data_IF_677167549791
#
_entry.id   IF_677167549791
#
_cell.length_a   1.000
_cell.length_b   1.000
_cell.length_c   1.000
_cell.angle_alpha   90.00
_cell.angle_beta   90.00
_cell.angle_gamma   90.00
#
_symmetry.space_group_name_H-M   'P 1'
#
loop_
_entity.id
_entity.type
_entity.pdbx_description
1 polymer ?
#
# COMPACT_ATOMS: atom_id res chain seq x y z
N UNK A 1 3.73 15.08 5.67
CA UNK A 1 4.62 14.56 6.91
C UNK A 1 5.24 13.26 6.79
N UNK A 2 4.73 12.43 6.07
CA UNK A 2 5.54 11.18 5.39
C UNK A 2 6.41 11.66 5.10
N UNK A 3 6.78 11.88 3.90
CA UNK A 3 7.25 12.60 2.91
C UNK A 3 8.95 13.28 3.69
N UNK A 4 8.66 13.81 5.06
CA UNK A 4 10.03 14.30 6.12
C UNK A 4 10.27 13.43 6.65
N UNK A 5 9.26 12.25 6.90
CA UNK A 5 10.26 11.23 7.36
C UNK A 5 11.24 10.56 7.06
N UNK A 6 10.71 10.06 5.36
CA UNK A 6 11.48 9.38 4.93
C UNK A 6 12.55 10.54 4.15
N UNK A 7 12.33 11.67 3.85
CA UNK A 7 13.74 12.61 3.44
C UNK A 7 14.35 12.98 4.85
N UNK A 8 14.31 12.51 5.78
CA UNK A 8 15.00 12.69 7.24
C UNK A 8 15.90 11.54 7.28
N UNK A 9 15.19 10.37 6.83
CA UNK A 9 15.87 8.92 6.98
C UNK A 9 16.56 8.51 6.24
N UNK A 10 16.65 9.24 4.46
CA UNK A 10 17.06 9.19 3.52
C UNK A 10 18.34 10.16 3.29
N UNK A 11 17.90 11.07 4.31
CA UNK A 11 19.07 12.55 3.57
C UNK A 11 20.13 12.53 4.84
N UNK A 12 19.67 11.99 5.95
CA UNK A 12 20.18 11.66 7.50
C UNK A 12 20.01 13.08 8.10
N UNK A 13 19.08 13.35 7.94
CA UNK A 13 18.82 14.89 8.63
C UNK A 13 17.27 14.74 9.90
N UNK A 14 16.69 15.90 10.40
CA UNK A 14 15.96 16.14 11.46
C UNK A 14 15.21 16.47 11.53
N UNK A 15 14.76 17.56 10.20
CA UNK A 15 13.75 18.76 9.83
C UNK A 15 11.93 17.94 10.47
N UNK A 16 12.23 16.80 10.45
CA UNK A 16 10.28 16.14 10.58
C UNK A 16 10.40 16.33 12.24
N UNK A 17 11.86 15.67 13.14
CA UNK A 17 11.70 15.90 14.13
C UNK A 17 11.08 17.23 15.11
N UNK A 18 11.85 18.13 14.06
CA UNK A 18 11.92 19.43 14.67
C UNK A 18 10.50 20.16 14.69
N UNK A 19 9.40 20.02 13.55
CA UNK A 19 8.71 20.39 13.04
C UNK A 19 7.40 19.69 13.62
N UNK A 20 7.79 18.67 14.29
CA UNK A 20 6.93 17.84 15.00
C UNK A 20 5.95 18.38 16.41
N UNK A 21 6.64 18.63 16.96
CA UNK A 21 5.86 19.49 17.87
C UNK A 21 5.13 20.89 17.44
N UNK A 22 5.03 21.26 17.05
CA UNK A 22 4.25 22.71 16.61
C UNK A 22 3.59 22.11 15.26
N UNK A 23 3.12 20.77 14.37
CA UNK A 23 3.37 20.36 13.82
C UNK A 23 1.29 19.75 14.20
N UNK A 24 2.14 18.98 15.78
CA UNK A 24 0.80 17.83 16.33
C UNK A 24 0.17 19.30 17.43
N UNK A 25 0.68 20.05 18.10
CA UNK A 25 0.06 21.14 18.54
C UNK A 25 -1.17 21.65 17.62
N UNK A 26 -0.79 22.60 16.36
CA UNK A 26 -1.58 22.81 15.72
C UNK A 26 -2.78 21.92 14.53
N UNK A 27 -2.46 20.41 14.94
CA UNK A 27 -3.42 19.32 14.28
C UNK A 27 -4.49 19.07 15.39
N UNK A 28 -4.12 19.23 16.83
CA UNK A 28 -4.87 19.30 18.21
C UNK A 28 -5.87 20.79 17.80
N UNK A 29 -4.91 22.02 17.98
CA UNK A 29 -6.19 23.04 18.47
C UNK A 29 -6.54 23.46 17.34
N UNK A 30 -5.90 23.35 16.05
CA UNK A 30 -6.85 23.51 14.58
C UNK A 30 -7.64 22.96 13.87
N UNK A 31 -7.34 21.60 13.89
CA UNK A 31 -7.68 20.97 12.94
C UNK A 31 -8.58 19.38 13.47
N UNK A 32 -8.61 19.57 15.15
CA UNK A 32 -9.34 18.70 15.83
C UNK A 32 -10.81 18.73 16.95
N UNK A 33 -11.66 18.63 16.44
CA UNK A 33 -12.60 18.65 17.46
C UNK A 33 -13.12 18.52 18.51
N UNK A 34 -13.59 18.91 19.51
CA UNK A 34 -13.65 18.39 20.65
C UNK A 34 -13.86 16.95 21.06
N UNK A 35 -14.64 16.32 20.04
CA UNK A 35 -14.38 15.17 20.54
C UNK A 35 -13.93 14.08 19.65
N UNK A 36 -12.48 14.91 19.24
CA UNK A 36 -11.75 14.30 18.46
C UNK A 36 -11.61 14.11 16.89
N UNK A 37 -12.44 14.78 16.47
CA UNK A 37 -12.58 14.74 15.06
C UNK A 37 -11.93 15.39 14.08
N UNK A 38 -11.40 15.04 12.97
CA UNK A 38 -10.48 15.79 12.35
C UNK A 38 -11.21 16.80 11.37
N UNK A 39 -10.83 18.10 10.96
CA UNK A 39 -11.56 18.77 10.00
C UNK A 39 -10.99 18.40 8.69
N UNK A 40 -11.94 18.67 8.12
CA UNK A 40 -11.05 18.07 6.35
C UNK A 40 -10.70 19.57 5.62
N UNK A 41 -11.32 20.46 6.15
CA UNK A 41 -10.87 21.67 5.63
C UNK A 41 -11.43 23.12 6.46
N UNK A 42 -10.47 24.36 7.24
CA UNK A 42 -10.48 24.80 7.70
C UNK A 42 -10.04 26.60 6.70
N UNK A 43 -10.65 27.52 6.87
CA UNK A 43 -10.38 28.67 6.11
C UNK A 43 -9.46 29.06 7.41
N UNK A 44 -8.12 29.63 6.50
CA UNK A 44 -6.94 30.48 6.71
C UNK A 44 -7.04 31.07 7.90
N UNK A 45 -7.74 32.39 7.39
CA UNK A 45 -8.28 33.65 8.05
C UNK A 45 -8.93 34.05 8.68
N UNK A 46 -10.25 32.53 8.54
CA UNK A 46 -11.13 33.07 8.96
C UNK A 46 -11.43 32.13 10.53
N UNK A 47 -11.25 31.23 10.50
CA UNK A 47 -11.48 30.00 10.86
C UNK A 47 -12.41 29.08 10.55
N UNK A 48 -13.36 30.01 9.46
CA UNK A 48 -14.62 29.22 9.08
C UNK A 48 -14.30 27.63 8.67
N UNK A 49 -14.86 26.49 9.11
CA UNK A 49 -15.20 25.30 8.46
C UNK A 49 -16.32 25.10 8.03
N UNK A 50 -16.93 24.05 6.75
CA UNK A 50 -17.82 23.45 6.60
C UNK A 50 -17.91 22.35 7.75
N UNK A 51 -19.39 22.44 8.35
CA UNK A 51 -19.80 21.05 9.39
C UNK A 51 -20.35 20.51 8.54
N UNK A 52 -19.93 19.37 8.86
CA UNK A 52 -20.25 17.87 8.08
C UNK A 52 -19.89 17.50 6.55
N UNK A 53 -19.06 18.40 6.41
CA UNK A 53 -18.32 18.39 4.72
C UNK A 53 -17.86 16.85 4.54
N UNK A 54 -17.12 16.38 5.39
CA UNK A 54 -16.63 14.79 5.06
C UNK A 54 -16.27 14.54 6.23
N UNK A 55 -16.82 13.20 6.75
CA UNK A 55 -16.48 12.27 8.04
C UNK A 55 -15.34 11.22 8.10
N UNK A 56 -16.31 10.52 7.89
CA UNK A 56 -15.26 8.86 7.68
C UNK A 56 -14.34 9.41 6.85
N UNK A 57 -14.56 9.93 5.57
CA UNK A 57 -13.43 9.65 4.60
C UNK A 57 -12.42 10.62 5.17
N UNK A 58 -12.49 11.49 5.66
CA UNK A 58 -11.01 12.58 6.50
C UNK A 58 -10.43 11.69 7.77
N UNK A 59 -11.15 11.24 8.45
CA UNK A 59 -10.63 10.54 9.49
C UNK A 59 -10.11 8.98 9.06
N UNK A 60 -10.48 8.40 7.77
CA UNK A 60 -9.63 7.36 7.23
C UNK A 60 -8.12 7.87 6.70
N UNK A 61 -8.45 8.87 5.82
CA UNK A 61 -6.81 9.19 5.22
C UNK A 61 -6.14 9.88 6.51
N UNK A 62 -6.53 10.39 7.43
CA UNK A 62 -5.47 10.95 8.65
C UNK A 62 -5.05 9.71 8.98
N UNK A 63 -6.15 8.66 9.85
CA UNK A 63 -5.74 7.93 10.51
C UNK A 63 -4.73 6.98 10.08
N UNK A 64 -4.46 6.57 8.76
CA UNK A 64 -3.22 6.14 7.59
C UNK A 64 -2.13 7.00 8.08
N UNK A 65 -2.44 8.27 7.51
CA UNK A 65 -0.88 8.97 7.52
C UNK A 65 -0.51 9.64 8.81
N UNK A 66 -0.88 9.52 9.53
CA UNK A 66 -0.29 9.80 10.79
C UNK A 66 -0.21 8.42 11.74
N UNK A 67 -0.30 7.20 10.87
CA UNK A 67 0.03 6.13 11.54
C UNK A 67 1.90 6.43 11.99
N UNK A 68 2.60 6.98 10.99
CA UNK A 68 3.89 7.05 10.88
C UNK A 68 4.69 8.00 11.73
N UNK A 69 3.79 8.97 12.06
CA UNK A 69 4.39 10.24 12.66
C UNK A 69 4.17 10.61 13.95
N UNK A 70 2.49 10.35 14.00
CA UNK A 70 2.05 10.71 15.32
C UNK A 70 0.83 9.74 15.50
N UNK A 71 1.37 8.92 15.91
CA UNK A 71 0.88 7.14 16.54
C UNK A 71 -0.64 7.21 16.90
N UNK A 72 -0.15 8.23 18.05
CA UNK A 72 -1.07 7.84 18.72
C UNK A 72 -2.53 8.89 18.10
N UNK A 73 -2.58 9.77 17.55
CA UNK A 73 -3.36 10.47 17.12
C UNK A 73 -4.28 9.50 15.82
N UNK A 74 -3.25 8.98 15.08
CA UNK A 74 -4.02 8.18 14.04
C UNK A 74 -4.62 6.47 15.25
N UNK A 75 -3.89 6.38 15.71
CA UNK A 75 -4.80 5.14 16.76
C UNK A 75 -6.08 5.77 17.42
N UNK A 76 -6.23 6.81 17.74
CA UNK A 76 -7.09 7.36 18.57
C UNK A 76 -8.51 7.57 17.33
N UNK A 77 -7.98 8.39 16.20
CA UNK A 77 -8.96 8.05 14.99
C UNK A 77 -9.73 6.86 14.50
N UNK A 78 -8.56 6.19 13.98
CA UNK A 78 -9.18 4.42 14.11
C UNK A 78 -10.03 4.14 15.29
N UNK A 79 -9.55 3.96 16.67
CA UNK A 79 -10.55 3.58 17.64
C UNK A 79 -11.58 4.42 17.75
N UNK A 80 -12.00 5.55 17.46
CA UNK A 80 -13.28 6.48 17.16
C UNK A 80 -14.09 5.45 16.44
N UNK A 81 -13.64 5.79 14.81
CA UNK A 81 -14.04 5.63 13.60
C UNK A 81 -14.79 3.82 13.63
N UNK A 82 -14.21 3.10 13.93
CA UNK A 82 -13.91 1.65 14.71
C UNK A 82 -15.15 1.56 15.38
N UNK A 83 -15.58 2.23 16.24
CA UNK A 83 -16.89 2.18 16.99
C UNK A 83 -17.82 2.85 16.88
N UNK A 84 -17.76 4.34 16.22
CA UNK A 84 -18.95 5.30 15.84
C UNK A 84 -19.36 4.86 14.27
N UNK A 85 -18.81 4.41 13.48
CA UNK A 85 -19.07 4.48 11.97
C UNK A 85 -18.82 2.82 11.54
N UNK A 86 -18.67 2.51 12.05
CA UNK A 86 -18.12 0.74 11.55
C UNK A 86 -18.77 -0.41 12.49
N UNK A 87 -19.63 -1.38 11.45
CA UNK A 87 -19.71 -2.41 11.92
C UNK A 87 -20.00 -3.36 11.22
N UNK A 88 -20.27 -4.44 11.70
CA UNK A 88 -20.55 -6.21 10.73
C UNK A 88 -22.43 -6.51 11.07
N UNK A 89 -22.55 -6.70 10.06
CA UNK A 89 -24.02 -7.33 10.13
C UNK A 89 -23.84 -8.58 10.66
N UNK A 90 -24.95 -9.54 10.52
CA UNK A 90 -24.82 -10.77 10.72
C UNK A 90 -24.37 -11.58 9.65
N UNK A 91 -23.86 -11.28 8.48
CA UNK A 91 -23.35 -11.93 7.68
C UNK A 91 -21.98 -11.77 7.90
N UNK A 92 -21.79 -11.60 8.66
CA UNK A 92 -20.01 -10.84 8.50
C UNK A 92 -19.69 -9.23 7.53
N UNK A 93 -20.31 -8.60 7.00
CA UNK A 93 -20.42 -7.77 5.90
C UNK A 93 -20.13 -6.70 6.86
N UNK A 94 -19.27 -5.87 6.24
CA UNK A 94 -18.83 -4.50 6.69
C UNK A 94 -19.93 -2.95 6.70
N UNK A 95 -20.89 -2.97 7.55
CA UNK A 95 -21.74 -1.74 7.39
C UNK A 95 -21.15 -0.27 7.61
N UNK A 96 -21.43 0.61 6.82
CA UNK A 96 -20.82 2.00 6.87
C UNK A 96 -22.35 2.85 7.28
N UNK A 97 -22.25 3.46 8.98
CA UNK A 97 -22.95 4.13 9.02
C UNK A 97 -22.96 5.10 8.66
N UNK A 98 -23.71 6.46 8.92
CA UNK A 98 -23.53 7.91 9.02
C UNK A 98 -23.05 8.75 8.07
N UNK A 99 -22.94 8.22 7.00
CA UNK A 99 -22.32 9.02 5.90
C UNK A 99 -22.60 10.24 5.59
N UNK A 100 -21.56 11.30 5.21
CA UNK A 100 -22.16 12.43 5.23
C UNK A 100 -21.43 13.25 4.42
N UNK A 101 -22.53 14.59 3.30
CA UNK A 101 -21.38 15.20 2.59
C UNK A 101 -20.63 14.05 1.57
N UNK A 102 -19.66 14.38 1.40
CA UNK A 102 -18.38 14.15 0.50
C UNK A 102 -18.01 12.58 1.19
N UNK A 103 -18.03 11.71 1.78
CA UNK A 103 -18.44 10.35 2.29
C UNK A 103 -19.06 9.92 1.00
N UNK A 104 -20.08 10.43 0.71
CA UNK A 104 -20.81 9.94 -0.70
C UNK A 104 -20.39 10.30 -2.45
N UNK A 105 -19.11 10.36 -2.42
CA UNK A 105 -18.55 11.02 -3.28
C UNK A 105 -17.31 10.13 -3.36
N UNK A 106 -16.48 10.01 -4.95
CA UNK A 106 -15.43 9.64 -5.08
C UNK A 106 -14.33 11.72 -4.94
N UNK A 107 -13.19 11.94 -4.04
CA UNK A 107 -12.71 12.20 -3.87
C UNK A 107 -12.04 12.63 -4.87
N UNK A 108 -11.67 12.09 -5.63
CA UNK A 108 -10.59 11.77 -6.99
C UNK A 108 -11.03 12.43 -8.25
N UNK A 109 -12.59 11.85 -8.26
CA UNK A 109 -13.06 12.44 -9.28
C UNK A 109 -14.51 13.23 -9.20
N UNK A 110 -14.79 13.29 -8.09
CA UNK A 110 -16.07 14.18 -7.84
C UNK A 110 -17.27 13.87 -7.70
N UNK A 111 -17.68 12.78 -8.53
CA UNK A 111 -18.68 12.08 -8.25
C UNK A 111 -19.61 11.29 -7.45
N UNK A 112 -20.60 11.45 -7.12
CA UNK A 112 -21.28 11.28 -6.34
C UNK A 112 -21.53 9.43 -6.40
N UNK A 113 -20.80 8.81 -5.37
CA UNK A 113 -20.93 7.01 -4.86
C UNK A 113 -20.59 6.80 -3.80
N UNK A 114 -20.89 5.91 -2.96
CA UNK A 114 -20.77 5.35 -1.76
C UNK A 114 -19.58 4.48 -1.67
N UNK A 115 -19.22 3.63 -2.89
CA UNK A 115 -18.02 2.62 -2.82
C UNK A 115 -16.63 3.46 -2.39
N UNK A 116 -16.43 4.67 -2.97
CA UNK A 116 -14.73 5.22 -3.07
C UNK A 116 -14.76 5.07 -1.06
N UNK A 117 -15.86 5.57 -0.17
CA UNK A 117 -15.59 5.36 1.43
C UNK A 117 -15.12 3.90 1.77
N UNK A 118 -15.64 2.34 0.90
CA UNK A 118 -14.71 1.23 1.40
C UNK A 118 -13.45 0.84 0.98
N UNK A 119 -13.22 1.77 -0.17
CA UNK A 119 -11.95 1.58 -0.40
C UNK A 119 -11.21 2.71 0.80
N UNK A 120 -11.42 3.31 1.25
CA UNK A 120 -10.53 4.12 2.49
C UNK A 120 -11.07 3.80 3.82
N UNK A 121 -11.80 3.24 4.11
CA UNK A 121 -12.04 1.97 5.20
C UNK A 121 -11.33 0.79 4.62
N UNK A 122 -11.13 0.46 3.85
CA UNK A 122 -10.49 -1.35 4.09
C UNK A 122 -8.56 -0.87 3.74
N UNK A 123 -8.37 0.59 3.12
CA UNK A 123 -7.07 0.77 3.48
C UNK A 123 -6.37 1.20 5.13
N UNK A 124 -7.59 1.70 5.45
CA UNK A 124 -7.29 1.86 7.46
C UNK A 124 -7.48 0.69 7.69
N UNK A 125 -8.17 0.07 7.58
CA UNK A 125 -8.49 -1.04 8.10
C UNK A 125 -7.28 -2.10 7.98
N UNK A 126 -6.85 -1.97 7.12
CA UNK A 126 -5.70 -2.64 6.88
C UNK A 126 -4.48 -2.27 7.68
N UNK A 127 -4.16 -1.15 7.62
CA UNK A 127 -2.85 -0.34 8.52
C UNK A 127 -3.10 -0.72 9.81
N UNK A 128 -4.22 -0.65 10.66
CA UNK A 128 -4.62 -0.95 11.93
C UNK A 128 -4.70 -2.34 11.75
N UNK A 129 -4.45 -3.17 11.10
CA UNK A 129 -4.47 -5.02 11.17
C UNK A 129 -5.68 -5.36 11.68
N UNK A 130 -7.19 -4.99 11.40
CA UNK A 130 -8.45 -5.67 11.15
C UNK A 130 -8.98 -5.70 9.80
N UNK A 131 -8.42 -7.19 9.75
CA UNK A 131 -8.47 -8.03 8.69
C UNK A 131 -10.25 -8.43 8.17
N UNK A 132 -11.25 -8.06 8.99
CA UNK A 132 -12.03 -8.53 9.01
C UNK A 132 -12.83 -7.33 7.93
N UNK A 133 -12.81 -6.53 8.62
CA UNK A 133 -13.30 -5.30 8.19
C UNK A 133 -12.46 -4.99 6.67
N UNK A 134 -11.46 -4.84 6.72
CA UNK A 134 -10.51 -4.81 5.57
C UNK A 134 -11.06 -5.64 4.19
N UNK A 135 -11.06 -7.11 4.37
CA UNK A 135 -11.39 -7.80 3.59
C UNK A 135 -12.65 -7.63 3.19
N UNK A 136 -13.61 -7.74 3.99
CA UNK A 136 -15.12 -7.23 3.71
C UNK A 136 -15.70 -6.06 3.06
N UNK A 137 -14.66 -5.26 3.18
CA UNK A 137 -14.58 -3.67 2.40
C UNK A 137 -14.48 -3.76 0.95
N UNK A 138 -13.17 -4.67 0.77
CA UNK A 138 -12.44 -4.93 -0.62
C UNK A 138 -13.78 -5.49 -1.23
N UNK A 139 -14.06 -7.01 -0.80
CA UNK A 139 -14.98 -7.39 -1.22
C UNK A 139 -16.64 -7.42 -1.68
N UNK A 140 -16.64 -6.24 -1.26
CA UNK A 140 -17.70 -5.06 -1.20
C UNK A 140 -17.75 -4.15 -2.32
N UNK A 141 -16.68 -3.70 -2.63
CA UNK A 141 -16.07 -2.42 -3.53
C UNK A 141 -16.07 -3.39 -4.88
N UNK A 142 -15.45 -4.50 -4.58
CA UNK A 142 -15.07 -5.34 -5.73
C UNK A 142 -16.30 -6.14 -6.59
N UNK A 143 -17.68 -6.12 -5.72
CA UNK A 143 -18.51 -7.29 -5.89
C UNK A 143 -19.74 -6.04 -6.40
N UNK A 144 -20.26 -5.50 -5.59
CA UNK A 144 -21.19 -4.27 -5.47
C UNK A 144 -21.24 -3.07 -5.93
N UNK A 145 -20.05 -2.48 -5.33
CA UNK A 145 -19.96 -1.14 -6.37
C UNK A 145 -19.08 -0.50 -7.01
N UNK A 146 -18.39 -1.15 -7.32
CA UNK A 146 -17.59 -1.05 -8.57
C UNK A 146 -17.24 -2.40 -9.15
N UNK A 147 -17.53 -3.38 -9.94
CA UNK A 147 -17.26 -5.04 -10.30
C UNK A 147 -15.68 -5.23 -10.90
N UNK A 148 -15.16 -5.81 -10.01
CA UNK A 148 -13.48 -6.32 -10.93
C UNK A 148 -13.97 -6.63 -11.85
N UNK A 149 -13.23 -6.30 -12.75
CA UNK A 149 -12.64 -6.98 -14.60
C UNK A 149 -11.62 -7.09 -14.87
N UNK A 150 -11.07 -8.06 -15.13
CA UNK A 150 -9.56 -8.76 -15.79
C UNK A 150 -9.32 -7.68 -17.04
N UNK A 151 -8.49 -6.79 -17.12
CA UNK A 151 -8.38 -6.28 -18.60
C UNK A 151 -7.81 -7.44 -19.28
N UNK A 152 -7.43 -7.38 -21.02
CA UNK A 152 -6.87 -7.92 -22.00
C UNK A 152 -5.16 -8.14 -21.86
N UNK A 153 -4.52 -7.49 -20.75
CA UNK A 153 -3.04 -7.78 -19.97
C UNK A 153 -3.14 -8.42 -18.58
N UNK A 154 -4.46 -9.55 -18.41
CA UNK A 154 -4.34 -9.11 -17.19
C UNK A 154 -4.53 -9.09 -15.71
N UNK A 155 -4.96 -7.56 -15.92
CA UNK A 155 -4.81 -6.36 -14.71
C UNK A 155 -6.08 -6.47 -14.39
N UNK A 156 -6.23 -6.34 -12.74
CA UNK A 156 -7.52 -6.31 -12.25
C UNK A 156 -8.20 -4.27 -11.80
N UNK A 157 -8.87 -4.30 -12.60
CA UNK A 157 -9.49 -2.50 -13.15
C UNK A 157 -11.16 -2.78 -12.66
N UNK A 158 -11.18 -2.06 -11.57
CA UNK A 158 -12.48 -1.87 -10.79
C UNK A 158 -13.11 -0.53 -11.84
N UNK A 159 -14.29 -1.14 -12.51
CA UNK A 159 -14.76 0.42 -13.38
C UNK A 159 -15.61 1.14 -12.70
N UNK A 160 -15.37 2.67 -12.97
CA UNK A 160 -15.49 3.18 -12.67
C UNK A 160 -15.54 3.98 -11.14
N UNK A 161 -14.76 3.59 -11.00
CA UNK A 161 -13.30 3.60 -9.84
C UNK A 161 -12.77 4.95 -10.25
N UNK A 162 -12.26 5.83 -9.54
CA UNK A 162 -11.18 6.97 -10.11
C UNK A 162 -9.71 6.24 -9.87
N UNK A 163 -8.75 6.60 -10.72
CA UNK A 163 -7.36 6.11 -10.91
C UNK A 163 -6.79 6.34 -8.98
N UNK A 164 -6.62 7.03 -8.66
CA UNK A 164 -6.42 7.34 -7.60
C UNK A 164 -6.84 6.32 -6.06
N UNK A 165 -8.15 6.29 -6.32
CA UNK A 165 -8.99 5.46 -5.52
C UNK A 165 -8.51 4.12 -5.92
N UNK A 166 -8.38 3.17 -6.93
CA UNK A 166 -7.82 2.25 -7.51
C UNK A 166 -6.33 2.12 -7.09
N UNK A 167 -4.99 3.02 -7.04
CA UNK A 167 -4.56 2.77 -6.28
C UNK A 167 -4.75 2.59 -4.59
N UNK A 168 -5.25 3.22 -3.86
CA UNK A 168 -5.73 3.32 -2.37
C UNK A 168 -6.34 1.64 -2.33
N UNK A 169 -7.14 1.68 -3.19
CA UNK A 169 -7.22 -0.11 -3.28
C UNK A 169 -6.53 -1.32 -3.55
N UNK A 170 -5.71 -0.58 -4.45
CA UNK A 170 -3.88 -1.96 -4.41
C UNK A 170 -3.24 -1.62 -3.22
N UNK A 171 -3.38 -0.32 -2.60
CA UNK A 171 -2.85 -0.27 -1.12
C UNK A 171 -3.72 -1.03 -0.18
N UNK A 172 -4.61 -0.98 -0.47
CA UNK A 172 -5.40 -1.73 0.47
C UNK A 172 -5.09 -3.59 0.64
N UNK A 173 -5.26 -3.99 -0.89
CA UNK A 173 -5.19 -5.19 -0.99
C UNK A 173 -3.40 -5.64 -0.38
N UNK A 174 -2.72 -4.88 -0.96
CA UNK A 174 -1.12 -5.45 -0.05
C UNK A 174 -0.85 -4.89 1.35
N UNK A 175 -1.38 -4.07 1.67
CA UNK A 175 -0.83 -3.61 2.49
C UNK A 175 -1.32 -4.61 3.90
N UNK A 176 -0.70 -4.88 5.08
CA UNK A 176 -1.41 -5.16 6.41
C UNK A 176 -1.05 -4.32 7.44
N UNK A 177 -0.76 -5.21 9.10
CA UNK A 177 -0.86 -4.23 10.17
C UNK A 177 0.85 -3.16 9.85
N UNK A 178 0.28 -1.72 9.97
CA UNK A 178 1.64 -1.09 10.20
C UNK A 178 2.62 -1.11 9.01
N UNK A 179 2.22 -1.67 7.75
CA UNK A 179 2.95 -1.60 6.44
C UNK A 179 3.33 -0.24 5.96
N UNK A 180 2.63 0.30 6.18
CA UNK A 180 2.74 2.05 5.82
C UNK A 180 3.50 2.35 6.20
N UNK A 181 3.35 2.72 7.76
CA UNK A 181 4.35 3.03 8.88
C UNK A 181 5.25 2.87 8.92
N UNK A 182 5.86 1.41 8.35
CA UNK A 182 7.31 0.44 8.69
C UNK A 182 7.84 1.20 7.12
N UNK A 183 7.20 0.76 6.12
CA UNK A 183 8.06 1.47 4.80
C UNK A 183 8.53 3.17 5.03
N UNK A 184 7.75 3.91 5.65
CA UNK A 184 8.13 5.01 5.49
C UNK A 184 8.91 4.92 7.10
N UNK A 185 8.55 4.48 7.94
CA UNK A 185 10.42 5.02 9.34
C UNK A 185 11.10 4.13 9.20
N UNK A 186 10.79 2.56 8.57
CA UNK A 186 12.14 2.10 8.65
C UNK A 186 12.81 1.54 7.10
N UNK A 187 11.59 1.58 6.02
CA UNK A 187 12.09 1.35 4.59
C UNK A 187 12.60 0.24 4.17
N UNK A 188 13.19 0.10 3.27
CA UNK A 188 13.80 -1.71 2.86
C UNK A 188 14.82 -2.01 3.78
N UNK A 189 15.44 -3.41 4.32
CA UNK A 189 16.02 -3.96 4.93
C UNK A 189 17.54 -3.58 4.15
N UNK A 190 19.35 -3.39 4.57
CA UNK A 190 19.86 -3.32 4.27
C UNK A 190 20.51 -4.64 3.53
N UNK A 191 20.18 -5.48 4.51
CA UNK A 191 20.54 -7.05 4.14
C UNK A 191 19.63 -7.73 2.65
N UNK A 192 18.31 -6.96 2.69
CA UNK A 192 17.78 -7.08 1.42
C UNK A 192 18.46 -6.21 0.04
N UNK A 193 18.59 -5.55 0.09
CA UNK A 193 19.09 -4.37 -0.73
C UNK A 193 20.88 -4.72 -1.07
N UNK A 194 21.29 -5.65 -0.40
CA UNK A 194 23.23 -6.08 -0.54
C UNK A 194 22.45 -7.50 -1.30
N UNK A 195 21.70 -7.93 -1.31
CA UNK A 195 21.61 -9.21 -2.28
C UNK A 195 21.67 -9.25 -3.67
N UNK A 196 21.43 -10.77 -4.32
CA UNK A 196 21.14 -10.56 -5.36
C UNK A 196 19.74 -10.14 -6.12
N UNK A 197 19.64 -9.14 -7.05
CA UNK A 197 18.59 -8.34 -7.85
C UNK A 197 18.05 -9.02 -9.21
N UNK A 198 17.15 -9.45 -9.19
CA UNK A 198 16.29 -9.30 -10.63
C UNK A 198 16.20 -7.78 -11.12
N UNK A 199 16.98 -7.50 -12.30
CA UNK A 199 17.63 -6.62 -12.86
C UNK A 199 16.29 -6.46 -13.89
N UNK A 200 15.90 -7.25 -14.15
CA UNK A 200 14.61 -7.09 -15.69
C UNK A 200 14.20 -8.60 -15.87
N UNK A 201 12.92 -8.13 -16.18
CA UNK A 201 12.12 -8.93 -16.33
C UNK A 201 10.39 -8.59 -17.31
N UNK A 202 10.17 -9.26 -18.49
CA UNK A 202 9.62 -8.49 -20.01
C UNK A 202 7.68 -8.41 -19.34
N UNK A 203 7.44 -7.30 -19.12
CA UNK A 203 6.49 -6.53 -18.72
C UNK A 203 6.26 -6.08 -19.91
N UNK A 204 4.55 -6.66 -20.19
CA UNK A 204 3.54 -6.83 -19.06
C UNK A 204 3.73 -8.76 -18.88
N UNK A 205 4.21 -9.13 -19.60
CA UNK A 205 4.52 -10.53 -20.17
C UNK A 205 4.67 -11.59 -18.77
N UNK A 206 5.50 -10.80 -17.94
CA UNK A 206 5.81 -11.49 -16.28
C UNK A 206 5.75 -10.27 -15.21
N UNK A 207 4.64 -10.74 -14.58
CA UNK A 207 4.45 -9.96 -13.42
C UNK A 207 5.70 -10.50 -11.92
N UNK A 208 6.08 -9.98 -11.74
CA UNK A 208 6.97 -9.77 -10.26
C UNK A 208 5.95 -10.09 -8.92
N UNK A 209 5.58 -10.51 -8.14
CA UNK A 209 5.07 -10.92 -7.02
C UNK A 209 5.65 -10.95 -5.90
N UNK A 210 7.09 -11.52 -6.11
CA UNK A 210 8.09 -11.24 -5.19
C UNK A 210 9.58 -11.33 -5.36
N UNK A 211 10.34 -10.41 -4.92
CA UNK A 211 12.06 -10.19 -5.57
C UNK A 211 12.44 -10.27 -3.82
N UNK A 212 12.45 -10.97 -3.25
CA UNK A 212 13.72 -10.65 -1.85
C UNK A 212 14.59 -11.35 -1.18
N UNK A 213 15.64 -10.84 -1.08
CA UNK A 213 16.57 -11.22 -0.02
C UNK A 213 16.64 -11.66 1.66
N UNK A 214 16.64 -12.74 1.89
CA UNK A 214 16.53 -12.53 3.48
C UNK A 214 18.12 -12.25 4.02
N UNK A 215 18.93 -13.24 3.44
CA UNK A 215 20.64 -12.73 4.09
C UNK A 215 21.38 -12.56 3.34
N UNK A 216 20.80 -11.62 2.23
CA UNK A 216 21.83 -10.69 1.05
C UNK A 216 22.73 -12.02 0.59
N UNK A 217 22.16 -13.42 0.61
CA UNK A 217 22.99 -13.70 -0.68
C UNK A 217 22.05 -14.40 -1.78
N UNK A 218 21.00 -15.07 -1.73
CA UNK A 218 20.24 -16.19 -2.26
C UNK A 218 18.86 -14.29 -2.33
N UNK A 219 18.21 -14.68 -3.21
CA UNK A 219 16.98 -14.31 -3.97
C UNK A 219 15.52 -15.22 -4.48
N UNK A 220 14.77 -15.21 -3.24
CA UNK A 220 13.55 -15.43 -3.15
C UNK A 220 12.51 -15.17 -4.56
N UNK A 221 12.27 -15.55 -5.62
CA UNK A 221 11.74 -15.20 -6.70
C UNK A 221 9.91 -15.64 -6.58
N UNK A 222 8.96 -15.20 -7.24
CA UNK A 222 8.02 -15.45 -7.42
C UNK A 222 7.19 -14.52 -8.45
N UNK A 223 6.95 -15.33 -9.88
CA UNK A 223 6.50 -14.90 -10.86
C UNK A 223 5.40 -15.26 -11.49
N UNK A 224 4.23 -14.67 -12.32
CA UNK A 224 3.11 -14.97 -12.63
C UNK A 224 3.09 -14.44 -14.32
N UNK A 225 2.57 -15.27 -15.13
CA UNK A 225 2.69 -15.02 -16.32
C UNK A 225 1.40 -13.61 -16.26
N UNK A 226 1.92 -12.50 -17.53
CA UNK A 226 1.26 -11.55 -17.44
C UNK A 226 -0.49 -11.84 -18.34
N UNK A 227 -0.28 -12.37 -19.36
CA UNK A 227 -0.86 -13.37 -20.06
C UNK A 227 -1.35 -15.13 -20.51
N UNK A 228 -0.20 -15.31 -20.85
CA UNK A 228 0.10 -16.19 -21.20
C UNK A 228 1.46 -17.16 -20.76
N UNK A 229 1.08 -18.64 -20.12
CA UNK A 229 2.32 -19.34 -20.04
C UNK A 229 3.45 -19.18 -21.06
N UNK A 230 4.73 -19.27 -20.73
CA UNK A 230 5.64 -19.29 -21.78
C UNK A 230 7.10 -19.29 -20.79
N UNK A 231 8.52 -19.09 -21.64
CA UNK A 231 9.79 -19.14 -21.23
C UNK A 231 9.96 -17.69 -21.51
N UNK A 232 10.79 -17.25 -20.52
CA UNK A 232 11.02 -15.72 -20.73
C UNK A 232 12.26 -15.46 -20.39
N UNK A 233 13.27 -14.38 -20.87
CA UNK A 233 14.50 -14.45 -20.14
C UNK A 233 14.34 -13.16 -19.57
N UNK A 234 15.16 -13.78 -18.06
CA UNK A 234 15.36 -12.44 -16.77
C UNK A 234 16.70 -12.57 -16.80
N UNK A 235 16.82 -10.92 -16.68
CA UNK A 235 18.49 -10.58 -15.81
C UNK A 235 18.51 -10.32 -14.62
N UNK A 236 19.44 -10.62 -13.88
CA UNK A 236 20.44 -10.56 -12.71
C UNK A 236 21.22 -9.51 -12.45
N UNK A 237 21.31 -9.56 -11.81
CA UNK A 237 22.68 -8.19 -11.16
C UNK A 237 22.85 -8.75 -9.81
N UNK A 238 24.17 -8.00 -9.18
CA UNK A 238 24.86 -8.38 -7.66
C UNK A 238 25.16 -9.78 -7.43
N UNK A 239 25.38 -10.49 -8.73
CA UNK A 239 25.90 -11.64 -8.57
C UNK A 239 27.14 -11.67 -8.33
N UNK A 240 27.78 -12.58 -7.49
CA UNK A 240 29.23 -12.53 -6.83
C UNK A 240 29.82 -13.62 -8.73
N UNK A 241 30.89 -12.43 -8.89
CA UNK A 241 31.42 -12.90 -10.40
C UNK A 241 32.26 -14.16 -10.65
N UNK A 242 31.71 -14.87 -11.89
CA UNK A 242 32.34 -15.87 -12.00
C UNK A 242 31.80 -17.21 -11.54
N UNK A 243 30.44 -16.86 -10.35
CA UNK A 243 29.83 -17.89 -9.34
C UNK A 243 28.81 -18.30 -10.24
N UNK A 244 28.72 -20.04 -10.25
CA UNK A 244 27.29 -20.79 -10.40
C UNK A 244 26.45 -20.39 -9.43
N UNK A 245 25.02 -20.24 -10.32
CA UNK A 245 23.74 -20.38 -8.87
C UNK A 245 23.25 -21.49 -9.35
N UNK A 246 22.15 -21.72 -9.14
CA UNK A 246 20.92 -22.82 -9.02
C UNK A 246 19.75 -21.56 -9.51
N UNK A 247 18.85 -21.88 -10.15
CA UNK A 247 17.81 -21.16 -10.79
C UNK A 247 16.77 -22.43 -11.03
N UNK A 248 15.55 -23.09 -10.52
CA UNK A 248 14.81 -23.55 -10.57
C UNK A 248 15.74 -25.06 -10.40
N UNK A 249 15.33 -25.87 -12.06
CA UNK A 249 16.14 -26.88 -12.85
C UNK A 249 16.87 -26.84 -13.44
N UNK A 250 17.44 -25.30 -13.57
CA UNK A 250 19.04 -25.03 -14.50
C UNK A 250 20.06 -24.16 -13.49
N UNK A 251 20.50 -24.16 -14.15
CA UNK A 251 22.04 -22.96 -13.88
C UNK A 251 21.95 -21.86 -14.66
N UNK A 252 22.85 -20.97 -13.64
CA UNK A 252 23.25 -19.37 -14.39
C UNK A 252 24.65 -18.93 -14.02
N UNK A 253 25.72 -18.75 -14.84
CA UNK A 253 26.93 -18.54 -14.19
C UNK A 253 26.72 -16.77 -14.31
N UNK A 254 27.48 -15.99 -13.28
CA UNK A 254 27.72 -14.94 -13.13
C UNK A 254 28.53 -14.41 -13.92
N UNK A 255 28.93 -13.23 -14.87
CA UNK A 255 29.92 -12.77 -15.84
C UNK A 255 30.97 -12.45 -14.71
N UNK A 256 32.19 -11.31 -15.01
CA UNK A 256 33.13 -11.16 -14.95
C UNK A 256 32.24 -9.30 -13.97
N UNK A 257 30.82 -8.88 -14.54
CA UNK A 257 30.40 -7.35 -13.37
C UNK A 257 29.17 -8.09 -12.74
N UNK A 258 28.94 -9.87 -12.30
CA UNK A 258 28.23 -9.88 -11.47
C UNK A 258 26.84 -9.68 -12.15
N UNK A 259 26.97 -10.41 -13.38
CA UNK A 259 25.57 -10.41 -14.15
C UNK A 259 25.15 -11.75 -14.89
N UNK A 260 24.17 -12.15 -14.95
CA UNK A 260 23.54 -13.13 -15.78
C UNK A 260 22.48 -13.19 -16.12
N UNK A 261 21.66 -14.08 -17.09
CA UNK A 261 20.77 -14.53 -17.71
C UNK A 261 20.11 -15.67 -17.77
N UNK A 262 19.18 -16.09 -17.59
CA UNK A 262 18.25 -17.16 -17.32
C UNK A 262 17.31 -17.14 -18.22
N UNK A 263 16.60 -18.15 -18.89
CA UNK A 263 15.90 -18.75 -19.26
C UNK A 263 14.86 -19.45 -18.07
N UNK A 264 13.73 -18.81 -18.35
CA UNK A 264 12.44 -19.22 -17.00
C UNK A 264 11.18 -19.87 -18.00
N UNK A 265 10.82 -21.00 -17.76
CA UNK A 265 9.64 -21.22 -17.85
C UNK A 265 8.41 -20.93 -16.48
N UNK A 266 7.66 -19.86 -16.96
CA UNK A 266 6.73 -19.03 -16.16
C UNK A 266 5.20 -19.20 -16.56
N UNK A 267 4.62 -20.06 -15.61
CA UNK A 267 3.48 -21.12 -15.99
C UNK A 267 2.46 -20.91 -14.38
N UNK A 268 1.68 -19.95 -14.32
CA UNK A 268 1.16 -19.73 -12.68
C UNK A 268 2.17 -19.15 -11.92
N UNK A 269 2.23 -19.36 -10.73
CA UNK A 269 2.82 -19.34 -9.45
C UNK A 269 3.81 -19.80 -9.79
N UNK A 270 5.25 -19.42 -10.28
CA UNK A 270 5.93 -19.94 -10.28
C UNK A 270 7.17 -19.72 -9.43
N UNK A 271 7.85 -19.60 -8.34
CA UNK A 271 8.23 -19.45 -6.99
C UNK A 271 10.20 -20.37 -7.69
N UNK A 272 11.35 -19.49 -7.41
CA UNK A 272 12.39 -19.74 -7.80
C UNK A 272 13.13 -19.38 -6.26
N UNK A 273 14.20 -19.99 -5.97
CA UNK A 273 15.12 -19.68 -5.41
C UNK A 273 16.57 -19.65 -6.10
N UNK A 274 17.41 -18.70 -6.24
CA UNK A 274 18.64 -18.36 -6.93
C UNK A 274 19.79 -18.26 -5.41
N UNK A 275 20.59 -19.07 -5.29
CA UNK A 275 21.54 -19.82 -4.58
C UNK A 275 22.81 -19.97 -5.06
N UNK A 276 23.74 -19.92 -4.70
CA UNK A 276 25.02 -20.16 -5.40
C UNK A 276 25.24 -21.78 -4.66
N UNK A 277 25.85 -22.93 -5.91
CA UNK A 277 26.56 -24.05 -5.54
C UNK A 277 27.63 -23.88 -5.50
#
# INVERSE_FOLDING_TARGET
MAGLVVGDRILDKNVGDKLKPCFERALEEEFTECDGRMLTLRNETTGLTIPNFAALLTDCINAINLTCYLPHIGHRNWAMMRKEYLGLDESGKVVVRDLKGADKMDPCNYKFSEGPIYVYVAAAAAEFGDEAIRQSAIDQVDSEFFPAKTTSTGALVNEGLSASSQAVLLMARLSRHLDLANATVKGPDPVAMSGPLLASAPFPDVLVAKAWSEDGKKLDLVLYPGNKPGNFSLDFERLRPGQTYSIGKGTMTADHTGKATAVVRVDGRTQLLIEAQ
#
